data_IF_743199174100
#
_entry.id   IF_743199174100
#
_cell.length_a   1.000
_cell.length_b   1.000
_cell.length_c   1.000
_cell.angle_alpha   90.00
_cell.angle_beta   90.00
_cell.angle_gamma   90.00
#
_symmetry.space_group_name_H-M   'P 1'
#
loop_
_entity.id
_entity.type
_entity.pdbx_description
1 polymer ?
#
# COMPACT_ATOMS: atom_id res chain seq x y z
N UNK A 1 -9.10 16.35 24.44
CA UNK A 1 -8.79 17.32 23.87
C UNK A 1 -8.30 16.70 22.09
N UNK A 2 -8.33 15.33 22.01
CA UNK A 2 -7.34 14.87 20.66
C UNK A 2 -8.14 15.21 19.66
N UNK A 3 -9.23 15.88 19.52
CA UNK A 3 -10.37 15.39 18.48
C UNK A 3 -9.95 16.83 17.68
N UNK A 4 -9.41 17.75 17.69
CA UNK A 4 -8.84 18.76 16.93
C UNK A 4 -8.27 18.76 15.76
N UNK A 5 -6.82 17.66 15.98
CA UNK A 5 -6.14 17.64 14.79
C UNK A 5 -6.40 16.40 13.71
N UNK A 6 -7.50 15.68 14.43
CA UNK A 6 -8.17 14.77 13.18
C UNK A 6 -9.10 15.36 12.60
N UNK A 7 -10.02 16.29 12.85
CA UNK A 7 -10.71 16.96 12.33
C UNK A 7 -9.54 18.26 11.10
N UNK A 8 -8.77 18.57 11.66
CA UNK A 8 -7.86 19.52 10.72
C UNK A 8 -7.03 18.80 9.85
N UNK A 9 -6.60 17.31 9.77
CA UNK A 9 -6.21 16.56 8.95
C UNK A 9 -7.51 15.99 8.27
N UNK A 10 -8.32 15.83 7.93
CA UNK A 10 -9.46 15.42 7.10
C UNK A 10 -10.02 16.38 6.80
N UNK A 11 -10.41 18.22 7.10
CA UNK A 11 -10.30 18.86 6.64
C UNK A 11 -9.15 19.10 5.19
N UNK A 12 -7.59 19.42 5.55
CA UNK A 12 -6.46 19.16 4.94
C UNK A 12 -6.32 18.27 4.08
N UNK A 13 -6.85 17.06 3.91
CA UNK A 13 -6.66 16.07 3.18
C UNK A 13 -8.02 16.40 2.17
N UNK A 14 -8.84 16.94 2.38
CA UNK A 14 -9.74 17.34 1.53
C UNK A 14 -9.89 18.01 0.23
N UNK A 15 -8.93 19.29 1.35
CA UNK A 15 -8.40 20.69 0.62
C UNK A 15 -7.64 20.26 -0.63
N UNK A 16 -6.30 19.31 -0.70
CA UNK A 16 -5.56 18.93 -1.18
C UNK A 16 -6.26 17.85 -2.19
N UNK A 17 -7.34 16.94 -1.62
CA UNK A 17 -7.85 16.24 -2.63
C UNK A 17 -8.66 17.68 -3.85
N UNK A 18 -9.11 17.76 -3.54
CA UNK A 18 -9.68 19.09 -4.59
C UNK A 18 -8.72 19.69 -4.94
N UNK A 19 -7.83 20.30 -4.37
CA UNK A 19 -6.64 20.96 -5.58
C UNK A 19 -6.17 20.48 -6.02
N UNK A 20 -5.32 18.82 -5.80
CA UNK A 20 -5.10 17.95 -7.23
C UNK A 20 -6.33 17.68 -7.69
N UNK A 21 -7.38 17.54 -7.91
CA UNK A 21 -8.22 17.55 -8.93
C UNK A 21 -8.40 18.25 -9.93
N UNK A 22 -8.47 19.90 -9.49
CA UNK A 22 -8.37 21.12 -9.85
C UNK A 22 -7.11 20.73 -11.10
N UNK A 23 -6.04 20.86 -10.77
CA UNK A 23 -4.89 20.45 -10.97
C UNK A 23 -4.66 19.53 -12.23
N UNK A 24 -5.22 18.45 -11.90
CA UNK A 24 -5.28 17.13 -13.00
C UNK A 24 -6.41 17.57 -14.35
N UNK A 25 -7.50 18.86 -13.61
CA UNK A 25 -8.34 18.28 -14.95
C UNK A 25 -7.84 20.12 -15.97
N UNK A 26 -6.76 20.93 -15.22
CA UNK A 26 -6.15 21.93 -15.68
C UNK A 26 -5.43 21.57 -16.72
N UNK A 27 -4.49 20.41 -16.20
CA UNK A 27 -2.95 19.92 -16.58
C UNK A 27 -3.30 18.11 -17.00
N UNK A 28 -4.22 18.08 -18.17
CA UNK A 28 -4.55 16.60 -17.98
C UNK A 28 -3.28 15.61 -18.40
N UNK A 29 -2.85 14.14 -18.29
CA UNK A 29 -2.35 13.03 -19.18
C UNK A 29 -1.81 12.90 -20.71
N UNK A 30 -1.08 12.71 -20.98
CA UNK A 30 -0.29 13.05 -22.75
C UNK A 30 -1.12 11.41 -23.14
N UNK A 31 -2.57 11.48 -22.84
CA UNK A 31 -3.12 10.34 -23.51
C UNK A 31 -3.76 10.38 -24.92
N UNK A 32 -3.92 11.31 -25.58
CA UNK A 32 -4.29 11.54 -27.00
C UNK A 32 -3.13 13.10 -27.49
N UNK A 33 -3.56 12.92 -28.86
CA UNK A 33 -2.97 14.55 -29.50
C UNK A 33 -3.71 15.55 -29.60
N UNK A 34 -5.24 15.37 -29.10
CA UNK A 34 -5.93 16.85 -28.82
C UNK A 34 -5.82 16.93 -27.21
N UNK A 35 -5.11 16.48 -26.67
CA UNK A 35 -4.85 17.04 -24.94
C UNK A 35 -3.53 17.54 -25.14
N UNK A 36 -2.34 17.36 -25.96
CA UNK A 36 -1.34 17.65 -26.13
C UNK A 36 -0.63 19.06 -26.46
N UNK A 37 -2.20 20.25 -26.80
CA UNK A 37 -2.31 21.65 -26.84
C UNK A 37 -2.62 21.88 -25.25
N UNK A 38 -3.19 21.24 -24.64
CA UNK A 38 -3.66 21.69 -22.91
C UNK A 38 -2.39 21.53 -22.32
N UNK A 39 -1.87 20.18 -22.62
CA UNK A 39 -0.30 19.63 -21.94
C UNK A 39 0.80 20.71 -22.53
N UNK A 40 0.62 21.36 -23.23
CA UNK A 40 1.98 22.42 -23.07
C UNK A 40 1.96 23.07 -22.38
N UNK A 41 0.71 23.55 -21.60
CA UNK A 41 0.28 24.79 -20.84
C UNK A 41 1.11 24.08 -19.39
N UNK A 42 2.20 24.26 -18.79
CA UNK A 42 2.72 23.97 -17.62
C UNK A 42 1.91 24.76 -16.34
N UNK A 43 1.98 23.98 -15.68
CA UNK A 43 1.15 24.47 -14.30
C UNK A 43 2.22 25.36 -13.52
N UNK A 44 1.23 26.53 -13.07
CA UNK A 44 2.13 27.82 -12.58
C UNK A 44 2.84 27.55 -11.31
N UNK A 45 4.06 27.97 -10.70
CA UNK A 45 4.43 27.76 -9.47
C UNK A 45 3.53 28.07 -8.65
N UNK A 46 3.02 28.90 -7.83
CA UNK A 46 1.47 29.20 -7.55
C UNK A 46 0.84 27.69 -7.12
N UNK A 47 0.16 27.58 -8.32
CA UNK A 47 -0.47 25.75 -8.58
C UNK A 47 0.21 25.34 -7.37
N UNK A 48 1.94 24.89 -7.70
CA UNK A 48 1.87 23.56 -6.50
C UNK A 48 1.89 24.34 -5.22
N UNK A 49 1.83 25.38 -4.83
CA UNK A 49 2.10 25.76 -3.47
C UNK A 49 0.66 25.46 -3.02
N UNK A 50 -0.64 25.44 -3.59
CA UNK A 50 -1.64 24.97 -2.93
C UNK A 50 -1.82 23.38 -2.55
N UNK A 51 -0.97 22.64 -3.32
CA UNK A 51 -0.57 20.91 -3.09
C UNK A 51 0.47 20.73 -2.58
N UNK A 52 1.48 21.35 -1.94
CA UNK A 52 2.85 21.39 -1.02
C UNK A 52 2.19 21.57 -0.36
N UNK A 53 3.39 20.90 0.93
CA UNK A 53 3.52 21.84 2.12
C UNK A 53 4.99 22.11 2.83
N UNK A 54 4.95 22.87 3.96
CA UNK A 54 6.52 23.27 4.45
C UNK A 54 7.94 22.67 3.51
N UNK A 55 7.71 21.21 4.01
CA UNK A 55 8.38 20.48 3.87
C UNK A 55 8.80 19.66 2.11
N UNK A 56 7.49 18.83 1.65
CA UNK A 56 7.06 17.97 0.92
C UNK A 56 7.17 19.44 -0.48
N UNK A 57 7.75 19.96 -1.18
CA UNK A 57 7.31 21.07 -2.08
C UNK A 57 7.16 20.08 -3.67
N UNK A 58 6.29 20.42 -4.00
CA UNK A 58 5.49 19.53 -5.18
C UNK A 58 6.15 20.44 -6.46
N UNK A 59 7.13 19.70 -7.13
CA UNK A 59 7.81 19.91 -8.11
C UNK A 59 7.11 19.99 -9.58
N UNK A 60 7.02 20.68 -10.60
CA UNK A 60 6.95 20.52 -11.58
C UNK A 60 7.43 19.02 -12.54
N UNK A 61 9.01 18.65 -11.67
CA UNK A 61 8.83 17.42 -12.36
C UNK A 61 8.53 16.04 -11.95
N UNK A 62 8.50 16.20 -10.51
CA UNK A 62 7.30 15.29 -9.57
C UNK A 62 5.98 15.11 -10.12
N UNK A 63 5.32 16.75 -10.46
CA UNK A 63 4.11 16.25 -11.14
C UNK A 63 3.99 15.95 -12.50
N UNK A 64 5.13 16.03 -13.27
CA UNK A 64 5.14 15.37 -14.86
C UNK A 64 5.29 13.89 -14.67
N UNK A 65 6.47 13.27 -13.77
CA UNK A 65 6.59 11.84 -13.18
C UNK A 65 5.00 11.28 -13.14
N UNK A 66 4.12 11.92 -12.12
CA UNK A 66 3.19 11.47 -11.80
C UNK A 66 2.09 11.40 -13.07
N UNK A 67 1.58 12.07 -13.69
CA UNK A 67 0.87 12.31 -14.87
C UNK A 67 1.35 11.26 -15.96
N UNK A 68 2.76 11.07 -16.10
CA UNK A 68 2.78 10.16 -17.30
C UNK A 68 2.43 8.20 -16.90
N UNK A 69 2.43 8.16 -15.27
CA UNK A 69 2.06 6.94 -15.18
C UNK A 69 0.64 6.78 -15.42
N UNK A 70 0.25 5.35 -15.34
CA UNK A 70 -1.28 4.78 -15.87
C UNK A 70 -2.07 5.28 -14.85
N UNK A 71 -3.16 5.60 -15.11
CA UNK A 71 -4.56 6.18 -14.19
C UNK A 71 -4.71 5.73 -12.97
N UNK A 72 -4.43 4.14 -13.01
CA UNK A 72 -4.76 3.64 -11.72
C UNK A 72 -3.09 3.84 -10.82
N UNK A 73 -2.35 3.51 -11.17
CA UNK A 73 -1.14 3.78 -10.31
C UNK A 73 -0.82 5.43 -10.07
N UNK A 74 -1.12 6.49 -10.58
CA UNK A 74 -1.88 7.67 -10.80
C UNK A 74 -2.14 7.94 -9.14
N UNK A 75 -3.48 7.34 -9.29
CA UNK A 75 -4.49 7.78 -8.16
C UNK A 75 -4.07 7.09 -7.38
N UNK A 76 -3.36 5.83 -6.57
CA UNK A 76 -2.73 5.44 -5.69
C UNK A 76 -1.41 6.45 -5.11
N UNK A 77 -0.81 7.09 -5.97
CA UNK A 77 0.53 7.57 -5.84
C UNK A 77 -0.04 9.09 -5.05
N UNK A 78 -0.89 9.71 -5.40
CA UNK A 78 -1.61 11.10 -5.76
C UNK A 78 -2.21 10.91 -3.95
N UNK A 79 -2.92 9.88 -4.10
CA UNK A 79 -3.72 9.74 -2.52
C UNK A 79 -2.57 9.57 -1.39
N UNK A 80 -1.72 8.93 -2.09
CA UNK A 80 -0.32 8.56 -0.83
C UNK A 80 0.08 9.65 -0.40
N UNK A 81 0.46 10.81 -1.52
CA UNK A 81 1.42 11.95 -1.66
C UNK A 81 0.15 13.16 -0.67
N UNK A 82 -0.84 13.17 -1.28
CA UNK A 82 -2.03 13.89 -0.27
C UNK A 82 -2.43 13.77 0.90
N UNK A 83 -1.80 12.36 1.51
CA UNK A 83 -1.85 11.90 2.81
C UNK A 83 -0.88 12.16 3.21
N UNK A 84 0.84 12.26 3.07
CA UNK A 84 1.53 12.75 3.75
C UNK A 84 1.96 14.01 3.91
N UNK A 85 1.33 15.17 2.98
CA UNK A 85 1.39 16.71 2.79
C UNK A 85 0.17 17.20 4.10
N UNK A 86 -1.03 15.97 3.99
CA UNK A 86 -1.90 16.61 5.02
C UNK A 86 -1.45 16.55 6.88
N UNK A 87 -0.92 14.93 6.53
CA UNK A 87 -0.66 14.76 8.04
C UNK A 87 0.79 15.94 8.19
N UNK A 88 1.85 16.16 7.53
CA UNK A 88 2.80 17.21 7.81
C UNK A 88 2.54 18.39 7.97
N UNK A 89 1.67 19.27 6.81
CA UNK A 89 0.72 20.86 6.75
C UNK A 89 -0.14 20.55 9.01
N UNK A 90 -0.60 19.18 8.98
CA UNK A 90 -1.39 18.83 10.63
C UNK A 90 -0.69 19.04 11.11
N UNK A 91 0.39 18.17 11.82
CA UNK A 91 1.08 18.17 12.68
C UNK A 91 1.92 19.79 12.74
N UNK A 92 2.13 20.58 11.29
CA UNK A 92 3.30 22.28 11.37
C UNK A 92 2.04 22.99 12.42
N UNK A 93 0.77 22.83 11.90
CA UNK A 93 -0.48 23.45 12.65
C UNK A 93 -0.54 23.29 14.12
N UNK A 94 -0.28 21.90 14.40
CA UNK A 94 -0.10 21.80 16.24
C UNK A 94 1.44 22.32 16.78
N UNK A 95 1.92 22.29 15.86
CA UNK A 95 3.54 22.75 16.15
C UNK A 95 3.41 24.36 16.38
N UNK A 96 3.02 24.77 15.48
CA UNK A 96 2.48 26.32 15.65
C UNK A 96 1.87 26.51 16.51
N UNK A 97 0.91 26.18 17.07
CA UNK A 97 -0.53 26.42 18.51
C UNK A 97 0.76 26.38 19.67
N UNK A 98 1.59 25.47 20.16
CA UNK A 98 2.16 25.01 20.71
C UNK A 98 3.17 26.24 20.85
N UNK A 99 3.74 26.23 19.89
CA UNK A 99 4.78 27.94 19.58
C UNK A 99 3.69 28.83 20.33
N UNK A 100 2.80 29.19 19.93
CA UNK A 100 1.97 30.21 20.20
C UNK A 100 1.75 30.69 21.71
N UNK A 101 1.31 29.05 22.06
CA UNK A 101 0.53 29.04 23.30
C UNK A 101 1.91 29.61 24.45
N UNK A 102 3.06 28.98 24.10
CA UNK A 102 4.27 29.33 24.79
C UNK A 102 5.08 31.12 25.01
N UNK A 103 4.66 31.57 23.33
CA UNK A 103 4.76 32.78 23.30
C UNK A 103 3.80 33.97 24.44
N UNK A 104 2.69 32.85 24.23
CA UNK A 104 1.40 33.79 25.24
C UNK A 104 1.89 33.84 26.46
N UNK A 105 2.54 33.06 26.90
CA UNK A 105 3.16 32.29 28.47
C UNK A 105 4.04 33.77 28.87
N UNK A 106 4.62 34.15 27.86
CA UNK A 106 5.79 35.17 27.85
C UNK A 106 5.21 36.85 28.40
N UNK A 107 3.76 36.78 27.92
CA UNK A 107 3.43 38.13 28.63
C UNK A 107 3.05 38.31 29.78
N UNK A 108 3.54 39.57 30.19
CA UNK A 108 3.09 39.92 31.87
C UNK A 108 2.05 39.82 32.43
N UNK A 109 0.95 39.67 31.42
CA UNK A 109 -0.72 39.20 32.15
C UNK A 109 -0.93 38.01 32.49
N UNK A 110 0.01 36.77 31.78
CA UNK A 110 0.43 35.42 32.46
C UNK A 110 1.48 35.08 33.51
N UNK A 111 1.81 35.86 33.53
CA UNK A 111 3.30 35.96 34.29
C UNK A 111 3.05 36.55 35.71
N UNK A 112 2.22 37.14 35.68
CA UNK A 112 1.44 37.75 37.18
C UNK A 112 0.76 37.04 38.02
N UNK A 113 0.42 35.90 36.99
CA UNK A 113 -0.66 34.71 37.76
C UNK A 113 0.03 33.42 37.83
N UNK A 114 0.09 32.51 38.78
CA UNK A 114 0.43 31.28 38.74
C UNK A 114 -0.43 30.48 38.43
N UNK A 115 -1.61 30.29 38.35
CA UNK A 115 -2.48 30.07 37.98
C UNK A 115 -2.67 29.70 36.38
N UNK A 116 -2.46 31.25 36.29
CA UNK A 116 -2.77 31.52 34.49
C UNK A 116 -1.38 30.96 33.39
N UNK A 117 0.10 30.83 34.44
CA UNK A 117 1.08 30.45 33.90
C UNK A 117 0.76 28.80 34.22
N UNK A 118 0.32 27.77 35.09
CA UNK A 118 0.03 26.66 35.05
C UNK A 118 -0.91 25.85 33.91
N UNK A 119 -2.08 26.78 34.05
CA UNK A 119 -2.82 26.64 33.21
C UNK A 119 -2.53 26.78 31.38
N UNK A 120 -1.36 27.51 31.32
CA UNK A 120 -0.91 27.73 29.90
C UNK A 120 -0.05 26.39 29.64
N UNK A 121 0.77 26.27 30.32
CA UNK A 121 1.63 25.13 30.72
C UNK A 121 1.36 24.09 30.03
N UNK A 122 0.15 23.62 30.88
CA UNK A 122 -0.61 22.20 30.64
C UNK A 122 -1.56 22.19 29.16
N UNK A 123 -1.45 23.44 28.64
CA UNK A 123 -2.40 23.64 27.69
C UNK A 123 -1.34 23.67 26.30
N UNK A 124 0.06 23.49 26.21
CA UNK A 124 1.17 23.55 25.51
C UNK A 124 1.74 22.18 25.66
N UNK A 125 1.33 21.31 26.69
CA UNK A 125 1.73 20.05 27.29
C UNK A 125 0.74 19.07 26.04
N UNK A 126 -0.38 19.57 26.35
CA UNK A 126 -1.33 18.84 26.03
C UNK A 126 -1.38 18.56 24.30
N UNK A 127 -1.28 20.12 23.51
CA UNK A 127 -0.93 20.15 22.39
C UNK A 127 -0.15 19.40 21.86
N UNK A 128 1.29 19.31 22.81
CA UNK A 128 2.50 18.46 22.15
C UNK A 128 2.01 16.96 22.11
N UNK A 129 0.92 16.48 23.51
CA UNK A 129 0.67 15.35 23.74
C UNK A 129 -0.34 14.79 22.46
N UNK A 130 -1.08 15.98 22.00
CA UNK A 130 -2.48 15.54 20.73
C UNK A 130 -1.40 15.31 19.80
N UNK A 131 -0.48 16.26 19.59
CA UNK A 131 0.84 15.81 17.94
C UNK A 131 1.49 14.52 18.04
N UNK A 132 1.67 13.96 18.91
CA UNK A 132 2.06 12.62 18.94
C UNK A 132 1.42 11.85 19.47
N UNK A 133 0.36 11.77 19.68
CA UNK A 133 -0.72 10.96 19.40
C UNK A 133 -1.15 10.49 18.41
N UNK A 134 -1.54 11.89 17.52
CA UNK A 134 -1.79 11.90 16.16
C UNK A 134 -0.96 11.63 14.89
N UNK A 135 0.57 11.35 15.40
CA UNK A 135 1.44 11.04 14.55
C UNK A 135 1.07 9.10 14.75
N UNK A 136 1.16 8.95 15.95
CA UNK A 136 1.43 7.70 16.53
C UNK A 136 -0.09 6.93 16.05
N UNK A 137 -1.27 7.55 15.61
CA UNK A 137 -2.10 6.79 15.35
C UNK A 137 -2.44 6.88 13.85
N UNK A 138 -1.63 7.68 13.36
CA UNK A 138 -1.24 7.78 11.89
C UNK A 138 -0.34 6.82 11.31
N UNK A 139 0.47 6.53 11.78
CA UNK A 139 1.49 4.96 11.94
C UNK A 139 0.79 3.95 11.86
N UNK A 140 -0.02 3.50 12.81
CA UNK A 140 -0.59 2.47 13.54
C UNK A 140 -1.45 2.03 12.35
N UNK A 141 -2.15 2.96 11.80
CA UNK A 141 -3.61 3.12 10.95
C UNK A 141 -2.73 2.64 9.64
N UNK A 142 -1.21 2.72 9.27
CA UNK A 142 -0.61 2.85 7.80
C UNK A 142 0.10 1.23 8.31
N UNK A 143 0.66 0.64 9.48
CA UNK A 143 1.04 -0.29 9.68
C UNK A 143 0.20 -1.82 9.32
N UNK A 144 -1.62 -1.23 10.04
CA UNK A 144 -2.67 -2.54 9.89
C UNK A 144 -3.01 -1.88 8.68
N UNK A 145 -2.92 -0.82 7.82
CA UNK A 145 -3.72 -0.99 6.29
C UNK A 145 -2.27 -1.88 5.57
N UNK A 146 -1.07 -1.70 5.79
CA UNK A 146 -0.08 -2.78 5.67
C UNK A 146 -0.21 -4.56 5.89
N UNK A 147 -0.30 -4.65 6.78
CA UNK A 147 -0.51 -5.94 7.39
C UNK A 147 -2.05 -6.51 7.14
N UNK A 148 -3.37 -5.94 6.57
CA UNK A 148 -4.10 -6.31 5.76
C UNK A 148 -3.66 -6.51 4.33
N UNK A 149 -3.28 -5.46 3.55
CA UNK A 149 -3.08 -5.26 2.24
C UNK A 149 -2.33 -7.02 1.59
N UNK A 150 -1.05 -7.40 2.86
CA UNK A 150 -0.44 -8.23 2.61
C UNK A 150 -1.10 -9.79 3.14
N UNK A 151 -2.20 -9.56 3.84
CA UNK A 151 -2.75 -11.19 3.90
C UNK A 151 -3.41 -11.26 3.07
N UNK A 152 -4.26 -10.04 2.60
CA UNK A 152 -5.04 -10.16 1.22
C UNK A 152 -3.93 -10.98 0.22
N UNK A 153 -3.22 -10.26 -0.41
CA UNK A 153 -2.84 -10.87 -1.05
C UNK A 153 -1.93 -12.03 -1.33
N UNK A 154 -1.20 -12.30 -0.15
CA UNK A 154 -1.16 -13.88 0.51
C UNK A 154 -2.26 -14.71 0.12
N UNK A 155 -3.31 -14.36 0.29
CA UNK A 155 -4.68 -15.15 0.03
C UNK A 155 -4.94 -15.42 -1.35
N UNK A 156 -4.72 -14.50 -1.95
CA UNK A 156 -4.81 -14.42 -3.46
C UNK A 156 -3.61 -15.41 -3.87
N UNK A 157 -2.55 -15.42 -3.79
CA UNK A 157 -1.95 -15.85 -3.92
C UNK A 157 -2.06 -17.34 -3.77
N UNK A 158 -2.39 -18.21 -2.47
CA UNK A 158 -2.52 -19.46 -2.38
C UNK A 158 -3.60 -19.31 -3.71
N UNK A 159 -4.62 -18.51 -3.90
CA UNK A 159 -6.24 -19.43 -4.67
C UNK A 159 -5.61 -19.50 -5.79
N UNK A 160 -4.42 -18.53 -6.42
CA UNK A 160 -4.13 -18.57 -7.88
C UNK A 160 -3.02 -19.89 -7.48
N UNK A 161 -2.23 -20.37 -6.67
CA UNK A 161 -1.54 -21.43 -6.75
C UNK A 161 -2.61 -22.71 -6.57
N UNK A 162 -3.73 -22.90 -6.59
CA UNK A 162 -4.61 -24.06 -6.30
C UNK A 162 -5.37 -23.95 -7.05
N UNK A 163 -5.50 -23.07 -8.20
CA UNK A 163 -6.54 -22.99 -9.79
C UNK A 163 -5.12 -23.46 -10.68
N UNK A 164 -4.08 -23.14 -10.04
CA UNK A 164 -2.95 -23.74 -10.95
C UNK A 164 -2.83 -25.11 -10.91
N UNK A 165 -2.73 -26.03 -10.01
CA UNK A 165 -2.99 -27.17 -9.38
C UNK A 165 -4.22 -27.75 -9.97
N UNK A 166 -5.25 -27.26 -9.62
CA UNK A 166 -6.63 -28.20 -10.68
C UNK A 166 -6.60 -27.60 -11.97
N UNK A 167 -5.27 -28.08 -12.67
CA UNK A 167 -5.14 -28.10 -14.14
C UNK A 167 -6.69 -28.83 -14.86
N UNK A 168 -7.21 -28.27 -15.83
CA UNK A 168 -8.94 -28.84 -16.45
C UNK A 168 -8.49 -30.64 -17.12
N UNK A 169 -7.26 -31.12 -16.79
CA UNK A 169 -7.32 -32.00 -17.46
C UNK A 169 -7.36 -33.43 -16.17
N UNK A 170 -6.88 -33.20 -14.96
CA UNK A 170 -6.67 -34.21 -14.25
C UNK A 170 -8.10 -35.05 -13.10
N UNK A 171 -9.28 -34.83 -13.11
CA UNK A 171 -10.39 -34.56 -12.29
C UNK A 171 -11.39 -36.27 -13.19
N UNK A 172 -10.20 -37.22 -12.74
CA UNK A 172 -10.88 -38.45 -12.40
C UNK A 172 -11.94 -37.94 -11.24
N UNK A 173 -13.02 -38.92 -11.30
CA UNK A 173 -14.58 -38.93 -10.67
C UNK A 173 -14.26 -39.20 -9.20
N UNK A 174 -13.59 -38.07 -7.97
CA UNK A 174 -13.40 -38.18 -6.56
C UNK A 174 -13.66 -37.29 -5.85
N UNK A 175 -14.74 -37.31 -5.40
CA UNK A 175 -14.66 -36.52 -3.98
C UNK A 175 -14.83 -35.43 -3.69
N UNK A 176 -16.03 -34.29 -3.47
CA UNK A 176 -15.42 -33.16 -2.83
C UNK A 176 -14.87 -32.90 -2.19
N UNK A 177 -14.17 -31.62 -2.20
CA UNK A 177 -13.23 -31.23 -1.18
C UNK A 177 -13.75 -30.25 -0.47
N UNK A 178 -14.50 -30.67 0.37
CA UNK A 178 -15.01 -29.51 1.68
C UNK A 178 -13.87 -28.53 2.07
N UNK A 179 -13.70 -27.08 1.75
CA UNK A 179 -13.01 -26.10 1.82
C UNK A 179 -13.28 -26.28 3.72
N UNK A 180 -12.73 -26.92 4.57
CA UNK A 180 -12.90 -26.43 6.51
C UNK A 180 -13.10 -25.53 7.19
N UNK A 181 -14.00 -25.22 7.73
CA UNK A 181 -14.92 -23.98 8.39
C UNK A 181 -13.87 -24.02 9.91
N UNK A 182 -12.53 -23.58 10.27
CA UNK A 182 -12.48 -22.90 11.52
C UNK A 182 -12.11 -23.91 12.65
N UNK A 183 -11.97 -25.15 12.67
CA UNK A 183 -12.14 -26.35 13.98
C UNK A 183 -10.63 -27.82 13.82
N UNK A 184 -9.75 -27.30 14.88
CA UNK A 184 -8.86 -28.48 14.74
C UNK A 184 -9.71 -29.39 15.14
N UNK A 185 -9.42 -30.96 14.19
CA UNK A 185 -10.34 -32.13 14.65
C UNK A 185 -8.67 -32.82 14.78
N UNK A 186 -7.87 -33.13 16.09
CA UNK A 186 -7.13 -34.50 15.99
C UNK A 186 -7.95 -35.25 15.65
N UNK A 187 -7.51 -36.07 14.78
CA UNK A 187 -8.06 -37.47 14.36
C UNK A 187 -6.72 -38.58 14.73
N UNK A 188 -7.61 -39.25 15.77
CA UNK A 188 -6.99 -40.14 16.55
C UNK A 188 -6.60 -41.52 15.55
N UNK A 189 -6.25 -42.09 14.83
CA UNK A 189 -6.25 -43.12 14.40
C UNK A 189 -6.06 -44.39 14.98
N UNK A 190 -7.44 -45.00 14.75
CA UNK A 190 -7.76 -46.40 15.22
C UNK A 190 -7.78 -47.21 13.93
N UNK A 191 -6.79 -48.13 13.40
CA UNK A 191 -7.13 -49.44 12.63
C UNK A 191 -8.18 -50.19 13.15
N UNK A 192 -8.73 -51.05 11.87
CA UNK A 192 -8.89 -52.16 11.62
C UNK A 192 -9.82 -52.50 10.14
N UNK A 193 -9.25 -53.09 9.75
CA UNK A 193 -9.95 -54.42 8.57
C UNK A 193 -10.79 -54.17 7.57
N UNK A 194 -9.75 -54.89 7.00
CA UNK A 194 -10.24 -55.90 5.74
C UNK A 194 -9.46 -56.63 4.78
N UNK A 195 -9.34 -57.97 4.84
CA UNK A 195 -7.84 -58.63 3.63
C UNK A 195 -8.63 -59.22 3.01
N UNK A 196 -7.95 -60.00 1.82
CA UNK A 196 -8.03 -60.99 1.33
C UNK A 196 -7.90 -60.72 -0.15
N UNK A 197 -6.58 -61.32 -0.72
CA UNK A 197 -6.85 -61.37 -2.28
C UNK A 197 -5.22 -62.20 -2.94
N UNK A 198 -4.53 -62.92 -2.73
CA UNK A 198 -3.27 -63.82 -3.73
C UNK A 198 -3.89 -63.11 -5.10
N UNK A 199 -2.73 -62.81 -5.56
CA UNK A 199 -2.13 -63.94 -6.65
C UNK A 199 -0.45 -63.20 -7.46
N UNK A 200 0.15 -64.72 -7.40
CA UNK A 200 1.38 -64.61 -7.66
C UNK A 200 1.95 -64.87 -9.11
N UNK A 201 2.14 -64.21 -10.07
CA UNK A 201 3.36 -64.54 -10.86
C UNK A 201 4.20 -64.25 -11.14
N UNK A 202 5.78 -64.90 -11.13
CA UNK A 202 6.48 -64.80 -11.80
C UNK A 202 7.31 -63.67 -12.88
N UNK A 203 8.44 -63.56 -12.76
CA UNK A 203 9.95 -62.40 -13.93
C UNK A 203 10.36 -64.00 -14.43
N UNK A 204 10.58 -63.96 -15.64
CA UNK A 204 11.86 -62.86 -16.00
C UNK A 204 11.79 -62.82 -17.48
N UNK A 205 12.97 -61.88 -17.87
CA UNK A 205 13.26 -62.04 -19.27
C UNK A 205 13.40 -60.22 -19.90
N UNK A 206 14.84 -59.69 -19.83
CA UNK A 206 15.45 -58.84 -20.93
C UNK A 206 15.65 -59.59 -22.40
N UNK A 207 15.81 -58.98 -23.57
CA UNK A 207 16.76 -57.46 -23.03
C UNK A 207 16.85 -56.59 -24.16
N UNK A 208 17.38 -55.14 -24.06
CA UNK A 208 17.84 -54.19 -24.94
C UNK A 208 18.42 -54.63 -26.42
N UNK A 209 17.67 -54.21 -27.23
CA UNK A 209 19.43 -53.88 -28.16
C UNK A 209 19.28 -52.45 -28.80
N UNK A 210 20.42 -51.89 -28.42
CA UNK A 210 20.86 -50.52 -29.17
C UNK A 210 21.09 -50.62 -30.64
N UNK A 211 20.13 -49.69 -30.96
CA UNK A 211 20.76 -48.89 -32.41
C UNK A 211 21.64 -47.57 -32.58
N UNK A 212 22.85 -47.71 -33.29
CA UNK A 212 24.30 -47.33 -33.10
C UNK A 212 24.04 -45.71 -33.98
N UNK A 213 24.49 -44.53 -33.82
CA UNK A 213 25.40 -44.28 -35.02
C UNK A 213 25.04 -43.42 -36.80
N UNK A 214 24.86 -42.55 -36.61
CA UNK A 214 24.63 -41.76 -37.66
C UNK A 214 25.64 -40.27 -37.60
N UNK A 215 26.65 -40.11 -37.89
CA UNK A 215 27.72 -39.29 -38.12
C UNK A 215 27.84 -38.71 -39.39
N UNK A 216 28.01 -37.28 -40.43
CA UNK A 216 28.33 -36.74 -40.71
C UNK A 216 27.82 -35.03 -41.09
N UNK A 217 28.29 -34.49 -41.11
CA UNK A 217 29.94 -33.61 -41.64
C UNK A 217 30.14 -32.27 -42.20
N UNK A 218 30.78 -31.26 -41.78
CA UNK A 218 31.79 -30.48 -42.26
C UNK A 218 30.36 -28.87 -42.32
N UNK A 219 30.58 -27.48 -42.07
CA UNK A 219 31.89 -27.05 -42.04
C UNK A 219 31.37 -25.34 -42.02
N UNK A 220 31.86 -24.53 -41.69
CA UNK A 220 31.69 -22.87 -41.70
C UNK A 220 32.09 -21.97 -42.85
N UNK A 221 31.75 -21.34 -42.79
CA UNK A 221 32.13 -19.92 -43.75
C UNK A 221 31.12 -19.05 -44.03
N UNK A 222 31.27 -18.09 -42.96
CA UNK A 222 32.36 -16.72 -42.77
C UNK A 222 31.58 -15.57 -44.12
N UNK A 223 31.17 -14.89 -43.10
CA UNK A 223 31.26 -13.11 -43.33
C UNK A 223 30.67 -12.27 -42.66
#
# INVERSE_FOLDING_TARGET
PGAGLKVSFADEKARLTDAWQVLLSNYPAYDNAVNATVARNSPKINEFDDVSSQTTRITKQLYNAIREMPEQDRRIVIGRLISDVAVENTVEKGMALRQLISSGMMTPDVQAYDLTREKAQRLADMAMNAVNEFIWEIDINRQLASNTASTILRVQAVRDSVSTALSPGDVGPTGGVDVFNGEVQQRSVTSSGSGSGSNSNETPGGPDPASPAGSFNGEPGNR
#
